data_IF_589587629106
#
_entry.id   IF_589587629106
#
_cell.length_a   1.000
_cell.length_b   1.000
_cell.length_c   1.000
_cell.angle_alpha   90.00
_cell.angle_beta   90.00
_cell.angle_gamma   90.00
#
_symmetry.space_group_name_H-M   'P 1'
#
loop_
_entity.id
_entity.type
_entity.pdbx_description
1 polymer ?
#
# COMPACT_ATOMS: atom_id res chain seq x y z
N UNK A 1 30.62 -29.33 -35.08
CA UNK A 1 29.84 -28.49 -36.36
C UNK A 1 30.73 -26.91 -36.34
N UNK A 2 29.90 -26.52 -37.33
CA UNK A 2 30.76 -25.40 -37.17
C UNK A 2 30.45 -23.82 -36.38
N UNK A 3 31.30 -23.31 -35.51
CA UNK A 3 31.04 -22.57 -34.62
C UNK A 3 29.98 -21.83 -34.98
N UNK A 4 30.19 -21.21 -35.92
CA UNK A 4 28.69 -20.33 -36.00
C UNK A 4 27.27 -20.70 -36.23
N UNK A 5 27.28 -22.32 -36.40
CA UNK A 5 26.13 -22.76 -35.81
C UNK A 5 25.72 -22.95 -34.59
N UNK A 6 26.94 -23.01 -33.59
CA UNK A 6 26.71 -23.41 -32.20
C UNK A 6 26.43 -22.32 -31.58
N UNK A 7 26.88 -21.41 -32.17
CA UNK A 7 26.67 -19.74 -31.93
C UNK A 7 25.21 -19.31 -32.09
N UNK A 8 24.94 -19.50 -33.00
CA UNK A 8 23.41 -18.89 -33.59
C UNK A 8 22.03 -20.35 -32.86
N UNK A 9 22.90 -21.52 -32.78
CA UNK A 9 21.72 -22.69 -31.79
C UNK A 9 21.95 -21.84 -30.41
N UNK A 10 23.03 -21.32 -30.04
CA UNK A 10 23.25 -20.83 -28.84
C UNK A 10 21.90 -19.90 -28.40
N UNK A 11 21.69 -18.89 -29.49
CA UNK A 11 21.62 -17.67 -29.21
C UNK A 11 19.98 -17.93 -29.06
N UNK A 12 19.31 -19.07 -30.56
CA UNK A 12 18.06 -19.40 -31.12
C UNK A 12 17.95 -20.58 -29.35
N UNK A 13 18.67 -20.77 -28.96
CA UNK A 13 18.30 -22.08 -27.65
C UNK A 13 18.42 -21.69 -26.21
N UNK A 14 19.66 -20.29 -25.82
CA UNK A 14 19.56 -19.75 -24.61
C UNK A 14 18.11 -18.83 -24.66
N UNK A 15 16.89 -19.60 -24.39
CA UNK A 15 15.59 -18.11 -23.89
C UNK A 15 15.35 -17.68 -24.35
N UNK A 16 14.82 -17.57 -25.57
CA UNK A 16 14.32 -15.88 -25.82
C UNK A 16 12.82 -16.10 -25.58
N UNK A 17 12.19 -17.15 -25.27
CA UNK A 17 11.19 -17.39 -24.59
C UNK A 17 11.07 -16.65 -23.12
N UNK A 18 12.37 -16.98 -22.25
CA UNK A 18 12.44 -16.70 -20.79
C UNK A 18 12.95 -15.12 -21.05
N UNK A 19 13.54 -15.01 -21.38
CA UNK A 19 13.95 -13.02 -21.56
C UNK A 19 12.35 -12.23 -22.00
N UNK A 20 11.48 -12.74 -23.07
CA UNK A 20 10.44 -12.78 -23.14
C UNK A 20 9.44 -12.24 -22.10
N UNK A 21 9.02 -13.53 -21.77
CA UNK A 21 8.60 -14.06 -20.29
C UNK A 21 8.99 -13.21 -18.80
N UNK A 22 9.94 -12.51 -18.47
CA UNK A 22 10.74 -11.97 -17.96
C UNK A 22 10.26 -9.87 -18.14
N UNK A 23 10.31 -10.23 -19.70
CA UNK A 23 9.74 -8.49 -19.42
C UNK A 23 8.52 -8.60 -19.45
N UNK A 24 7.79 -9.60 -19.90
CA UNK A 24 6.41 -9.38 -19.81
C UNK A 24 5.78 -9.47 -18.54
N UNK A 25 6.63 -10.23 -17.37
CA UNK A 25 6.48 -10.06 -15.91
C UNK A 25 6.83 -9.21 -15.29
N UNK A 26 7.76 -9.01 -15.71
CA UNK A 26 8.62 -7.17 -15.12
C UNK A 26 7.52 -6.23 -15.56
N UNK A 27 6.40 -6.37 -16.49
CA UNK A 27 5.63 -4.97 -17.26
C UNK A 27 4.59 -5.41 -16.43
N UNK A 28 3.75 -6.49 -16.15
CA UNK A 28 2.57 -7.07 -14.96
C UNK A 28 3.22 -6.42 -13.66
N UNK A 29 4.30 -6.64 -13.41
CA UNK A 29 5.13 -6.53 -11.76
C UNK A 29 5.19 -4.91 -11.82
N UNK A 30 5.01 -4.36 -12.88
CA UNK A 30 5.33 -2.94 -12.92
C UNK A 30 4.20 -1.84 -12.94
N UNK A 31 3.24 -3.09 -13.52
CA UNK A 31 1.55 -2.16 -13.38
C UNK A 31 1.09 -2.35 -12.44
N UNK A 32 0.92 -3.73 -11.70
CA UNK A 32 0.06 -4.06 -10.24
C UNK A 32 1.36 -3.13 -9.40
N UNK A 33 2.10 -3.22 -9.24
CA UNK A 33 3.49 -2.11 -8.07
C UNK A 33 2.50 -0.81 -8.61
N UNK A 34 2.95 -0.11 -9.70
CA UNK A 34 1.93 1.18 -10.08
C UNK A 34 0.79 1.47 -9.02
N UNK A 35 0.06 0.29 -8.97
CA UNK A 35 -1.42 0.76 -8.47
C UNK A 35 -1.42 0.48 -7.17
N UNK A 36 -0.52 -0.52 -6.20
CA UNK A 36 -0.05 -0.77 -4.99
C UNK A 36 0.45 0.19 -4.23
N UNK A 37 1.46 0.82 -4.74
CA UNK A 37 2.12 1.96 -4.41
C UNK A 37 1.66 3.82 -4.54
N UNK A 38 0.18 3.49 -5.04
CA UNK A 38 -0.53 4.54 -5.15
C UNK A 38 -1.23 5.11 -4.28
N UNK A 39 -1.33 6.33 -3.40
CA UNK A 39 -2.13 6.85 -2.51
C UNK A 39 -3.65 6.47 -2.83
N UNK A 40 -4.93 6.18 -1.34
CA UNK A 40 -5.92 6.13 -1.93
C UNK A 40 -6.55 7.57 -2.51
N UNK A 41 -5.56 8.59 -2.70
CA UNK A 41 -6.16 10.08 -2.53
C UNK A 41 -5.30 10.39 -4.56
N UNK A 42 -4.34 9.28 -5.11
CA UNK A 42 -3.92 9.66 -6.21
C UNK A 42 -4.74 8.26 -7.02
N UNK A 43 -5.36 6.73 -6.77
CA UNK A 43 -6.34 6.36 -7.15
C UNK A 43 -7.80 6.75 -7.81
N UNK A 44 -8.17 7.60 -6.66
CA UNK A 44 -9.37 7.75 -6.97
C UNK A 44 -9.41 9.26 -6.94
N UNK A 45 -8.95 10.81 -7.80
CA UNK A 45 -9.44 11.70 -7.25
C UNK A 45 -10.63 12.54 -6.90
N UNK A 46 -11.54 12.15 -7.56
CA UNK A 46 -12.86 12.43 -7.92
C UNK A 46 -13.90 11.77 -6.57
N UNK A 47 -13.57 10.70 -6.05
CA UNK A 47 -14.38 10.09 -4.82
C UNK A 47 -13.27 10.77 -3.35
N UNK A 48 -11.99 11.20 -3.98
CA UNK A 48 -11.53 11.91 -2.33
C UNK A 48 -11.79 12.73 -2.41
N UNK A 49 -11.90 14.29 -3.18
CA UNK A 49 -12.56 14.89 -3.04
C UNK A 49 -14.15 15.36 -2.89
N UNK A 50 -15.10 14.45 -3.04
CA UNK A 50 -16.14 14.07 -1.84
C UNK A 50 -15.94 13.70 -0.52
N UNK A 51 -15.05 12.65 0.17
CA UNK A 51 -14.88 12.51 0.82
C UNK A 51 -14.35 13.96 2.01
N UNK A 52 -13.60 14.62 1.03
CA UNK A 52 -12.56 15.55 2.08
C UNK A 52 -13.77 16.67 2.04
N UNK A 53 -14.38 17.46 0.96
CA UNK A 53 -14.98 18.54 1.11
C UNK A 53 -16.75 18.00 1.19
N UNK A 54 -17.30 16.99 1.34
CA UNK A 54 -18.35 16.85 2.08
C UNK A 54 -18.47 15.92 3.29
N UNK A 55 -17.72 14.62 3.40
CA UNK A 55 -18.56 13.58 4.57
C UNK A 55 -17.51 14.15 5.41
N UNK A 56 -16.00 14.10 5.54
CA UNK A 56 -15.47 14.82 6.00
C UNK A 56 -15.89 15.55 6.88
N UNK A 57 -15.95 16.61 6.97
CA UNK A 57 -16.66 17.81 7.74
C UNK A 57 -17.45 17.45 8.62
N UNK A 58 -18.42 16.46 7.73
CA UNK A 58 -19.79 16.45 8.37
C UNK A 58 -19.85 15.31 9.20
N UNK A 59 -18.61 14.37 8.95
CA UNK A 59 -18.84 13.26 10.33
C UNK A 59 -18.01 13.79 11.34
N UNK A 60 -16.97 14.49 11.18
CA UNK A 60 -16.28 15.70 12.21
C UNK A 60 -17.06 16.44 12.99
N UNK A 61 -17.60 17.08 12.21
CA UNK A 61 -18.75 17.68 13.02
C UNK A 61 -19.92 16.95 14.41
N UNK A 62 -20.27 16.08 13.87
CA UNK A 62 -20.68 14.98 14.33
C UNK A 62 -20.21 14.41 15.58
N UNK A 63 -19.06 14.22 15.46
CA UNK A 63 -18.06 13.14 16.35
C UNK A 63 -17.75 14.36 17.12
N UNK A 64 -16.97 15.71 17.15
CA UNK A 64 -17.54 16.65 18.27
C UNK A 64 -17.92 16.77 18.84
N UNK A 65 -19.34 17.41 18.50
CA UNK A 65 -20.82 17.73 19.08
C UNK A 65 -21.20 16.37 19.88
N UNK A 66 -20.98 14.82 19.70
CA UNK A 66 -20.85 14.12 20.78
C UNK A 66 -20.02 13.64 21.67
N UNK A 67 -18.83 14.34 21.10
CA UNK A 67 -17.53 14.17 22.26
C UNK A 67 -17.74 14.89 23.28
N UNK A 68 -18.35 16.33 23.22
CA UNK A 68 -18.67 17.08 23.77
C UNK A 68 -19.55 16.99 24.54
N UNK A 69 -20.94 16.52 24.23
CA UNK A 69 -22.40 16.28 24.99
C UNK A 69 -21.93 14.63 25.98
N UNK A 70 -21.06 13.91 25.55
CA UNK A 70 -20.41 13.06 27.01
C UNK A 70 -19.82 13.82 27.60
N UNK A 71 -18.39 14.55 27.24
CA UNK A 71 -18.15 15.20 28.27
C UNK A 71 -18.66 16.17 29.28
N UNK A 72 -19.99 16.57 28.93
CA UNK A 72 -20.71 17.65 29.56
C UNK A 72 -21.53 16.22 30.49
N UNK A 73 -22.16 15.59 29.86
CA UNK A 73 -22.74 14.39 30.69
C UNK A 73 -22.16 13.55 32.00
N UNK A 74 -20.96 13.58 31.68
CA UNK A 74 -19.89 12.86 32.60
C UNK A 74 -19.63 13.95 33.72
N UNK A 75 -18.98 14.98 33.44
CA UNK A 75 -19.10 15.87 34.45
C UNK A 75 -20.03 16.17 35.33
N UNK A 76 -21.73 16.69 34.76
CA UNK A 76 -22.63 16.99 35.22
C UNK A 76 -22.78 15.28 36.49
N UNK A 77 -22.80 14.34 35.83
CA UNK A 77 -22.97 13.09 36.98
C UNK A 77 -21.80 13.41 37.82
N UNK A 78 -20.54 13.73 37.85
CA UNK A 78 -19.33 14.30 38.99
C UNK A 78 -19.32 15.04 39.39
N UNK A 79 -20.65 16.53 38.88
CA UNK A 79 -21.11 17.01 39.94
C UNK A 79 -22.02 16.91 40.88
N UNK A 80 -23.13 16.33 40.30
CA UNK A 80 -24.26 15.85 40.95
C UNK A 80 -24.00 14.71 42.33
N UNK A 81 -22.83 14.19 42.04
CA UNK A 81 -22.14 13.73 43.77
C UNK A 81 -21.85 14.47 44.30
N UNK A 82 -22.28 15.88 44.46
CA UNK A 82 -21.86 17.03 45.20
C UNK A 82 -21.71 16.36 47.10
N UNK A 83 -22.00 15.53 47.49
CA UNK A 83 -21.77 15.01 48.85
C UNK A 83 -20.29 14.55 48.99
N UNK A 84 -19.30 14.37 47.93
CA UNK A 84 -17.63 14.18 47.84
C UNK A 84 -17.54 15.57 47.01
N UNK A 85 -16.50 16.62 47.70
CA UNK A 85 -15.88 17.15 47.43
C UNK A 85 -15.23 17.34 45.46
N UNK A 86 -15.62 17.51 44.78
CA UNK A 86 -15.51 18.52 43.92
C UNK A 86 -14.19 19.25 43.95
N UNK A 87 -12.79 18.70 43.74
CA UNK A 87 -11.86 19.83 43.46
C UNK A 87 -12.01 20.01 42.56
N UNK A 88 -11.40 21.27 42.12
CA UNK A 88 -11.33 22.03 40.98
C UNK A 88 -9.76 21.61 40.52
N UNK A 89 -9.45 20.50 40.75
CA UNK A 89 -7.69 20.25 40.06
C UNK A 89 -8.10 18.56 39.22
N UNK A 90 -9.87 18.61 39.59
CA UNK A 90 -10.55 17.22 38.55
C UNK A 90 -11.10 17.99 37.65
N UNK A 91 -11.63 19.01 37.79
CA UNK A 91 -12.59 19.94 36.96
C UNK A 91 -11.36 20.75 35.43
N UNK A 92 -10.25 20.87 35.85
CA UNK A 92 -8.70 21.32 35.07
C UNK A 92 -8.99 20.63 34.74
N UNK A 93 -8.35 18.98 34.75
CA UNK A 93 -7.47 17.59 34.39
C UNK A 93 -8.66 17.77 33.39
N UNK A 94 -9.80 17.20 33.55
CA UNK A 94 -11.26 17.39 32.58
C UNK A 94 -11.18 18.26 31.34
N UNK A 95 -11.11 19.76 31.37
CA UNK A 95 -11.28 20.68 30.47
C UNK A 95 -9.77 20.57 29.47
N UNK A 96 -8.59 19.67 30.07
CA UNK A 96 -7.42 20.05 29.51
C UNK A 96 -7.61 19.09 28.33
N UNK A 97 -7.88 17.75 28.71
CA UNK A 97 -8.00 16.41 28.18
C UNK A 97 -9.64 16.82 27.25
N UNK A 98 -10.08 17.34 27.31
CA UNK A 98 -11.42 17.61 26.35
C UNK A 98 -10.71 18.50 25.01
N UNK A 99 -10.10 19.23 25.71
CA UNK A 99 -9.53 20.24 24.27
C UNK A 99 -8.44 19.82 23.79
N UNK A 100 -7.28 18.66 24.35
CA UNK A 100 -6.13 18.03 23.81
C UNK A 100 -7.28 17.18 22.80
N UNK A 101 -8.23 16.35 23.14
CA UNK A 101 -9.47 15.59 22.04
C UNK A 101 -9.85 15.77 21.16
N UNK A 102 -10.27 16.91 20.98
CA UNK A 102 -10.66 18.12 19.84
C UNK A 102 -9.83 18.37 19.42
N UNK A 103 -9.02 18.69 19.53
CA UNK A 103 -7.49 18.95 18.30
C UNK A 103 -7.18 17.96 17.94
N UNK A 104 -7.37 16.69 19.26
CA UNK A 104 -6.42 15.30 17.50
C UNK A 104 -7.41 14.97 16.87
N UNK A 105 -8.45 15.30 17.24
CA UNK A 105 -9.72 14.96 16.36
C UNK A 105 -10.24 15.96 14.65
N UNK A 106 -9.65 17.14 15.23
CA UNK A 106 -9.12 18.24 14.16
C UNK A 106 -8.06 17.95 13.42
N UNK A 107 -7.27 17.48 14.00
CA UNK A 107 -5.73 16.68 13.01
C UNK A 107 -5.99 15.44 12.10
N UNK A 108 -7.29 14.61 12.58
CA UNK A 108 -7.03 13.00 12.72
C UNK A 108 -7.07 12.97 10.74
N UNK A 109 -7.73 13.80 10.19
CA UNK A 109 -7.35 13.36 8.79
C UNK A 109 -6.44 13.56 8.07
N UNK A 110 -5.52 14.66 8.71
CA UNK A 110 -3.78 14.80 8.06
C UNK A 110 -2.99 13.80 8.50
N UNK A 111 -3.35 13.11 9.76
CA UNK A 111 -2.51 11.88 10.32
C UNK A 111 -2.65 10.97 9.29
N UNK A 112 -3.81 11.10 9.00
CA UNK A 112 -4.25 9.95 7.77
C UNK A 112 -3.64 9.79 6.46
N UNK A 113 -3.61 10.96 6.52
CA UNK A 113 -2.73 11.55 4.77
C UNK A 113 -1.41 11.28 4.81
N UNK A 114 -0.71 11.53 6.08
CA UNK A 114 0.59 11.47 6.25
C UNK A 114 0.89 9.75 6.40
N UNK A 115 0.34 8.99 6.89
CA UNK A 115 0.55 7.58 7.08
C UNK A 115 0.18 6.68 6.06
N UNK A 116 -0.64 7.23 5.09
CA UNK A 116 -1.01 7.13 3.49
C UNK A 116 0.26 7.19 2.95
N UNK A 117 0.79 8.12 2.73
CA UNK A 117 1.94 8.72 2.07
C UNK A 117 3.27 7.96 2.27
N UNK A 118 3.55 7.57 3.55
CA UNK A 118 4.84 7.16 4.06
C UNK A 118 4.25 5.74 3.76
N UNK A 119 2.91 4.82 3.88
CA UNK A 119 3.08 3.39 3.10
C UNK A 119 3.59 3.57 1.59
N UNK A 120 2.84 4.42 0.99
CA UNK A 120 3.67 4.16 -0.53
C UNK A 120 4.68 4.34 -0.57
N UNK A 121 5.38 5.23 0.19
CA UNK A 121 6.97 5.68 -0.10
C UNK A 121 7.17 4.45 0.07
N UNK A 122 7.19 3.71 1.16
CA UNK A 122 7.69 2.39 1.85
C UNK A 122 7.15 1.29 0.87
N UNK A 123 6.51 1.20 0.58
CA UNK A 123 5.99 0.04 -0.51
C UNK A 123 6.62 0.47 -2.08
N UNK A 124 7.39 1.50 -2.43
CA UNK A 124 7.88 1.75 -3.34
C UNK A 124 9.41 0.95 -3.32
N UNK A 125 9.81 1.14 -1.97
CA UNK A 125 11.44 0.90 -1.60
C UNK A 125 11.59 -0.79 -1.20
N UNK A 126 10.30 -1.21 -0.37
CA UNK A 126 10.50 -2.69 -1.13
C UNK A 126 10.17 -3.29 -2.45
N UNK A 127 10.16 -2.92 -3.59
CA UNK A 127 10.22 -3.17 -4.82
C UNK A 127 11.34 -3.36 -5.65
N UNK A 128 12.49 -2.50 -5.31
CA UNK A 128 13.37 -1.93 -5.64
C UNK A 128 14.67 -3.25 -5.35
N UNK A 129 13.61 -4.53 -4.50
CA UNK A 129 14.69 -5.79 -4.46
C UNK A 129 14.94 -6.28 -5.88
N UNK A 130 16.30 -6.12 -6.48
CA UNK A 130 16.85 -6.79 -7.74
C UNK A 130 16.39 -8.43 -7.59
N UNK A 131 16.09 -9.15 -8.70
CA UNK A 131 15.76 -10.24 -8.53
C UNK A 131 17.56 -11.10 -8.90
N UNK A 132 17.88 -11.78 -7.97
CA UNK A 132 18.96 -12.60 -8.41
C UNK A 132 19.15 -13.18 -9.40
N UNK A 133 20.28 -12.71 -10.53
CA UNK A 133 20.86 -13.85 -11.59
C UNK A 133 20.60 -15.08 -11.27
N UNK A 134 19.39 -15.59 -11.81
CA UNK A 134 20.13 -17.68 -12.23
C UNK A 134 20.89 -17.66 -12.82
N UNK A 135 21.38 -17.32 -13.59
CA UNK A 135 22.53 -18.12 -14.73
C UNK A 135 23.62 -18.90 -13.97
N UNK A 136 23.52 -20.30 -13.50
CA UNK A 136 24.83 -20.59 -13.43
C UNK A 136 25.68 -20.67 -14.65
N UNK A 137 26.64 -20.31 -14.60
CA UNK A 137 27.51 -20.45 -16.08
C UNK A 137 28.39 -22.28 -15.96
N UNK A 138 27.71 -22.61 -16.40
CA UNK A 138 27.63 -24.29 -17.12
C UNK A 138 26.59 -24.69 -17.55
N UNK A 139 26.16 -24.64 -18.94
CA UNK A 139 24.62 -25.43 -19.60
C UNK A 139 24.94 -26.63 -20.15
N UNK A 140 24.52 -27.81 -19.81
CA UNK A 140 24.39 -28.84 -20.88
C UNK A 140 23.48 -29.01 -21.50
N UNK A 141 23.34 -29.41 -22.43
CA UNK A 141 22.50 -29.47 -23.38
C UNK A 141 21.10 -30.06 -22.98
N UNK A 142 20.87 -31.23 -21.72
CA UNK A 142 19.35 -31.20 -21.18
C UNK A 142 19.27 -30.23 -20.29
N UNK A 143 20.21 -29.35 -19.36
CA UNK A 143 19.42 -28.10 -19.20
C UNK A 143 18.83 -26.94 -19.67
N UNK A 144 19.17 -26.67 -21.16
CA UNK A 144 18.94 -25.68 -21.95
C UNK A 144 17.71 -26.35 -22.13
N UNK A 145 17.48 -27.56 -22.77
CA UNK A 145 15.66 -28.36 -23.29
C UNK A 145 14.91 -28.09 -21.35
N UNK A 146 15.81 -27.90 -20.32
CA UNK A 146 14.88 -27.90 -19.51
C UNK A 146 14.01 -26.27 -18.90
N UNK A 147 15.11 -25.11 -19.72
CA UNK A 147 14.86 -24.33 -19.53
C UNK A 147 13.96 -23.57 -20.37
N UNK A 148 13.94 -24.43 -21.78
CA UNK A 148 13.12 -23.87 -23.00
C UNK A 148 11.70 -24.05 -22.12
N UNK A 149 11.73 -25.66 -22.02
CA UNK A 149 9.81 -25.53 -21.63
C UNK A 149 9.91 -25.04 -20.37
N UNK A 150 10.56 -24.74 -19.29
CA UNK A 150 9.92 -24.06 -18.11
C UNK A 150 9.84 -22.41 -18.95
N UNK A 151 10.78 -21.89 -19.73
CA UNK A 151 10.57 -20.68 -20.34
C UNK A 151 9.12 -20.53 -20.75
N UNK A 152 8.73 -21.06 -21.56
CA UNK A 152 7.89 -21.37 -22.66
C UNK A 152 6.61 -21.53 -21.30
N UNK A 153 6.46 -22.23 -20.30
CA UNK A 153 5.76 -22.17 -19.34
C UNK A 153 4.96 -21.17 -18.65
N UNK A 154 6.61 -20.91 -18.16
CA UNK A 154 6.62 -19.37 -17.34
C UNK A 154 5.79 -18.12 -18.22
N UNK A 155 5.99 -18.03 -19.32
CA UNK A 155 5.85 -17.25 -20.70
C UNK A 155 4.02 -17.39 -20.45
N UNK A 156 3.56 -18.22 -20.36
CA UNK A 156 2.06 -18.57 -20.49
C UNK A 156 1.49 -18.17 -19.08
N UNK A 157 2.11 -18.24 -18.05
CA UNK A 157 1.73 -17.92 -16.55
C UNK A 157 1.52 -16.46 -16.73
N UNK A 158 2.76 -15.81 -17.08
CA UNK A 158 2.88 -14.58 -16.84
C UNK A 158 2.04 -13.66 -18.29
N UNK A 159 1.23 -14.22 -19.31
CA UNK A 159 0.45 -13.83 -20.08
C UNK A 159 -1.05 -13.91 -19.36
N UNK A 160 -1.36 -15.16 -18.80
CA UNK A 160 -2.75 -15.35 -17.78
C UNK A 160 -2.80 -14.03 -16.60
N UNK A 161 -1.80 -14.41 -15.98
CA UNK A 161 -1.34 -12.99 -14.98
C UNK A 161 -1.82 -11.99 -15.73
N UNK A 162 -1.04 -11.50 -16.55
CA UNK A 162 -1.55 -9.85 -17.45
C UNK A 162 -2.73 -10.06 -17.80
N UNK A 163 -3.47 -10.96 -18.37
CA UNK A 163 -5.00 -11.02 -18.39
C UNK A 163 -5.95 -10.56 -17.34
N UNK A 164 -5.07 -11.32 -15.85
CA UNK A 164 -6.55 -11.69 -14.76
C UNK A 164 -6.48 -9.94 -13.95
N UNK A 165 -5.19 -9.59 -14.34
CA UNK A 165 -5.15 -8.18 -13.83
C UNK A 165 -5.29 -7.04 -14.61
N UNK A 166 -6.10 -6.95 -15.77
CA UNK A 166 -6.66 -5.86 -16.47
C UNK A 166 -7.93 -6.55 -16.69
#
# INVERSE_FOLDING_TARGET
MPGWVEDLLKEMFYGPFYEMAKDVWDWCIGLSTGVISQDPQHFSPATWDFVMNTLYPWTRGIGLSMMNVFFICVFLKAASNLKENITLELCIEGMIRLVALNVLMNMGMQLMQDFFSMAALMGNEVLSFEEPAFFTGEVDIGSVLFWWFMGFLYFFIALICGMLIF
#
